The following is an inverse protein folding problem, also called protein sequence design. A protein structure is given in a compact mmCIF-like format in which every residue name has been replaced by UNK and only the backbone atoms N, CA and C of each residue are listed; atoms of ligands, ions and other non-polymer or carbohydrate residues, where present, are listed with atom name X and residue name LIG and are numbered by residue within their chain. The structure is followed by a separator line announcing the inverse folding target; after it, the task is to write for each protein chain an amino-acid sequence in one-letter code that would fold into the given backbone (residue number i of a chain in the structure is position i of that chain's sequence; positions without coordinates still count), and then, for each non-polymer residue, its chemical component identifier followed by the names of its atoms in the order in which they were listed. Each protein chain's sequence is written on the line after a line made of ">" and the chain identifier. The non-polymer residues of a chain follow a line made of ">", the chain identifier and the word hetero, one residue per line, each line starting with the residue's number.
data_IF_524086559189
#
_entry.id   IF_524086559189
#
_cell.length_a   1.000
_cell.length_b   1.000
_cell.length_c   1.000
_cell.angle_alpha   90.00
_cell.angle_beta   90.00
_cell.angle_gamma   90.00
#
_symmetry.space_group_name_H-M   'P 1'
#
loop_
_entity.id
_entity.type
_entity.pdbx_description
1 polymer ?
#
# COMPACT_ATOMS: atom_id res chain seq x y z
N UNK A 1 43.50 69.96 13.47
CA UNK A 1 42.29 69.57 12.71
C UNK A 1 40.68 68.92 13.58
N UNK A 2 40.06 70.25 13.82
CA UNK A 2 38.46 70.18 13.86
C UNK A 2 38.09 69.36 14.83
N UNK A 3 37.39 70.05 16.16
CA UNK A 3 36.09 69.51 16.73
C UNK A 3 35.25 68.30 16.60
N UNK A 4 34.78 67.91 17.37
CA UNK A 4 33.90 68.04 18.12
C UNK A 4 33.29 67.31 18.88
N UNK A 5 32.72 67.37 20.18
CA UNK A 5 31.75 66.43 21.10
C UNK A 5 30.54 66.17 20.46
N UNK A 6 29.83 65.23 20.93
CA UNK A 6 28.47 65.06 20.60
C UNK A 6 28.14 64.15 21.62
N UNK A 7 27.32 64.33 22.90
CA UNK A 7 26.68 63.37 23.78
C UNK A 7 25.29 62.81 23.07
N UNK A 8 24.64 61.47 23.30
CA UNK A 8 23.15 61.19 22.83
C UNK A 8 22.49 60.32 23.12
N UNK A 9 21.58 60.04 23.93
CA UNK A 9 21.14 59.02 24.28
C UNK A 9 20.42 57.70 24.02
N UNK A 10 19.91 56.78 24.26
CA UNK A 10 19.43 55.78 24.46
C UNK A 10 18.62 55.67 23.08
N UNK A 11 18.37 54.67 22.25
CA UNK A 11 17.31 53.94 22.17
C UNK A 11 17.33 51.89 22.02
N UNK A 12 16.57 51.56 22.30
CA UNK A 12 16.72 50.12 22.28
C UNK A 12 15.97 49.61 20.58
N UNK A 13 17.23 48.81 19.65
CA UNK A 13 16.39 48.87 18.65
C UNK A 13 15.35 47.46 18.24
N UNK A 14 14.32 48.23 18.16
CA UNK A 14 13.13 47.49 18.01
C UNK A 14 13.59 46.59 16.33
N UNK A 15 12.63 45.64 15.82
CA UNK A 15 12.47 45.02 14.65
C UNK A 15 13.24 43.98 13.93
N UNK A 16 13.52 42.74 14.31
CA UNK A 16 13.42 42.08 13.46
C UNK A 16 12.47 41.10 13.28
N UNK A 17 11.09 41.16 12.72
CA UNK A 17 10.27 40.86 12.11
C UNK A 17 10.82 38.99 11.41
N UNK A 18 10.75 37.61 12.34
CA UNK A 18 10.92 36.43 11.64
C UNK A 18 9.57 36.00 10.59
N UNK A 19 9.87 36.53 9.34
CA UNK A 19 9.05 36.23 8.76
C UNK A 19 9.35 34.24 8.96
N UNK A 20 8.30 33.52 8.75
CA UNK A 20 8.24 32.35 8.32
C UNK A 20 8.82 30.67 9.09
N UNK A 21 8.30 30.10 9.91
CA UNK A 21 8.04 28.75 9.96
C UNK A 21 6.66 28.09 10.57
N UNK A 22 5.57 27.88 10.41
CA UNK A 22 5.07 26.71 10.69
C UNK A 22 5.27 25.27 10.29
N UNK A 23 6.71 25.14 11.03
CA UNK A 23 7.29 23.13 11.38
C UNK A 23 6.23 22.80 12.50
N UNK A 24 4.95 22.60 11.77
CA UNK A 24 4.08 21.37 12.72
C UNK A 24 3.22 21.04 11.37
N UNK A 25 3.63 20.18 10.47
CA UNK A 25 2.74 18.97 9.43
C UNK A 25 3.56 18.13 10.23
N UNK A 26 3.00 17.62 11.39
CA UNK A 26 3.26 16.11 11.50
C UNK A 26 3.14 14.98 9.97
N UNK A 27 4.06 14.78 9.13
CA UNK A 27 3.99 14.13 8.20
C UNK A 27 3.45 12.20 9.00
N UNK A 28 2.19 12.27 8.29
CA UNK A 28 1.17 11.80 8.77
C UNK A 28 1.83 9.60 8.58
N UNK A 29 2.75 9.65 9.68
CA UNK A 29 3.47 8.00 9.36
C UNK A 29 2.53 7.15 9.19
N UNK A 30 2.29 6.41 8.10
CA UNK A 30 1.78 5.15 7.95
C UNK A 30 2.08 3.96 8.47
N UNK A 31 1.07 3.77 9.37
CA UNK A 31 1.15 2.78 10.45
C UNK A 31 1.98 1.59 9.92
N UNK A 32 2.61 0.51 10.65
CA UNK A 32 2.75 -0.54 10.40
C UNK A 32 2.04 -2.07 9.96
N UNK A 33 0.64 -1.44 9.62
CA UNK A 33 -0.17 -1.83 9.63
C UNK A 33 -0.94 -1.90 7.81
N UNK A 34 -0.01 -0.71 7.50
CA UNK A 34 -0.46 -0.53 5.79
C UNK A 34 1.33 -1.55 4.71
N UNK A 35 2.37 -1.42 5.95
CA UNK A 35 3.49 -2.02 5.30
C UNK A 35 4.58 -2.04 6.28
N UNK A 36 5.17 -3.57 6.41
CA UNK A 36 6.63 -4.12 6.96
C UNK A 36 7.78 -2.80 6.57
N UNK A 37 7.74 -2.07 5.56
CA UNK A 37 8.91 -1.37 4.76
C UNK A 37 8.43 -0.17 4.16
N UNK A 38 9.68 1.07 4.61
CA UNK A 38 9.29 2.45 4.70
C UNK A 38 8.60 2.76 3.28
N UNK A 39 8.96 2.06 1.84
CA UNK A 39 8.54 1.95 0.77
C UNK A 39 6.98 1.66 0.79
N UNK A 40 6.38 0.60 1.42
CA UNK A 40 5.60 0.02 1.10
C UNK A 40 4.31 0.59 1.73
N UNK A 41 4.79 1.18 3.18
CA UNK A 41 4.19 2.58 3.44
C UNK A 41 4.01 3.81 2.31
N UNK A 42 4.89 3.81 1.71
CA UNK A 42 5.03 5.23 0.91
C UNK A 42 4.17 5.02 -0.29
N UNK A 43 4.04 3.67 -0.58
CA UNK A 43 3.00 3.43 -1.54
C UNK A 43 1.85 2.94 -1.56
N UNK A 44 1.41 2.75 -0.22
CA UNK A 44 0.18 2.46 0.31
C UNK A 44 -0.44 3.88 0.49
N UNK A 45 0.47 5.09 0.75
CA UNK A 45 0.02 6.22 0.77
C UNK A 45 -0.24 6.62 -0.22
N UNK A 46 0.17 6.78 -1.49
CA UNK A 46 -0.49 6.85 -2.74
C UNK A 46 -1.23 6.12 -3.33
N UNK A 47 -1.48 4.73 -2.86
CA UNK A 47 -2.61 4.05 -3.38
C UNK A 47 -4.32 4.80 -2.46
N UNK A 48 -4.06 5.54 -1.37
CA UNK A 48 -5.05 5.51 -0.53
C UNK A 48 -5.46 7.49 -0.42
N UNK A 49 -4.17 8.06 -0.67
CA UNK A 49 -4.54 8.99 -1.04
C UNK A 49 -4.93 9.23 -2.53
N UNK A 50 -4.92 9.00 -3.81
CA UNK A 50 -4.75 8.66 -5.16
C UNK A 50 -6.44 9.47 -5.33
N UNK A 51 -6.69 10.15 -5.50
CA UNK A 51 -8.30 11.18 -6.56
C UNK A 51 -8.35 10.19 -7.00
N UNK A 52 -8.27 9.60 -7.66
CA UNK A 52 -9.10 8.47 -8.47
C UNK A 52 -9.83 6.96 -7.97
N UNK A 53 -9.19 7.37 -6.71
CA UNK A 53 -9.92 6.03 -5.44
C UNK A 53 -11.13 6.51 -5.32
N UNK A 54 -12.30 4.84 -5.83
CA UNK A 54 -13.11 4.80 -5.95
C UNK A 54 -14.07 4.45 -4.57
N UNK A 55 -13.27 3.90 -3.71
CA UNK A 55 -13.79 3.05 -2.21
C UNK A 55 -14.04 4.14 -1.51
N UNK A 56 -14.82 4.44 -0.77
CA UNK A 56 -15.16 5.35 0.58
C UNK A 56 -14.13 5.59 1.40
N UNK A 57 -13.70 4.31 2.23
CA UNK A 57 -12.39 3.85 2.73
C UNK A 57 -11.46 2.63 2.23
N UNK A 58 -10.80 3.65 2.51
CA UNK A 58 -9.53 2.11 2.01
C UNK A 58 -8.60 2.48 3.71
N UNK A 59 -8.64 1.50 4.45
CA UNK A 59 -7.91 1.22 5.75
C UNK A 59 -6.99 0.22 5.80
N UNK A 60 -5.73 0.39 6.45
CA UNK A 60 -4.48 -0.47 5.94
C UNK A 60 -5.04 -1.63 7.40
N UNK A 61 -4.66 -2.91 6.64
CA UNK A 61 -4.74 -4.10 7.79
C UNK A 61 -3.40 -4.85 7.83
N UNK A 62 -2.70 -5.39 9.06
CA UNK A 62 -1.68 -5.78 9.68
C UNK A 62 -1.39 -7.54 8.68
N UNK A 63 -2.19 -8.07 8.93
CA UNK A 63 -2.36 -9.36 8.13
C UNK A 63 -1.87 -9.04 6.53
N UNK A 64 -2.78 -7.97 6.25
CA UNK A 64 -2.51 -8.19 4.49
C UNK A 64 -0.84 -7.50 4.26
N UNK A 65 -0.78 -6.42 4.95
CA UNK A 65 0.84 -6.15 4.86
C UNK A 65 1.95 -7.07 5.36
N UNK A 66 1.66 -8.01 6.20
CA UNK A 66 2.42 -9.43 6.40
C UNK A 66 2.30 -10.29 5.45
N UNK A 67 1.08 -10.64 4.73
CA UNK A 67 1.22 -11.16 3.74
C UNK A 67 2.19 -10.74 2.42
N UNK A 68 1.93 -9.53 2.16
CA UNK A 68 2.21 -8.90 1.32
C UNK A 68 4.35 -9.16 1.57
N UNK A 69 4.57 -8.48 2.25
CA UNK A 69 6.10 -8.53 2.65
C UNK A 69 6.12 -10.15 2.52
N UNK A 70 5.83 -11.03 3.00
CA UNK A 70 5.98 -12.72 2.89
C UNK A 70 6.11 -12.73 1.78
N UNK A 71 4.72 -12.62 0.71
CA UNK A 71 5.31 -12.86 -0.81
C UNK A 71 6.17 -11.73 -1.59
N UNK A 72 6.04 -10.80 -1.04
CA UNK A 72 7.67 -10.03 -1.94
C UNK A 72 9.02 -10.93 -1.41
N UNK A 73 8.71 -11.48 -0.35
CA UNK A 73 10.19 -11.61 0.04
C UNK A 73 10.61 -12.68 -0.51
N UNK A 74 9.55 -13.91 -1.00
CA UNK A 74 9.32 -15.58 -1.60
C UNK A 74 10.08 -15.02 -2.71
N UNK A 75 8.91 -14.49 -3.66
CA UNK A 75 9.48 -13.54 -5.28
C UNK A 75 10.40 -13.99 -5.67
N UNK A 76 11.50 -12.61 -4.32
CA UNK A 76 12.87 -12.52 -4.09
C UNK A 76 13.83 -13.74 -4.38
N UNK A 77 13.21 -14.25 -3.89
CA UNK A 77 13.98 -15.74 -3.23
C UNK A 77 14.02 -16.41 -4.26
N UNK A 78 12.98 -16.80 -5.10
CA UNK A 78 12.40 -17.37 -6.17
C UNK A 78 13.33 -16.79 -7.86
N UNK A 79 13.50 -15.56 -7.59
CA UNK A 79 14.03 -14.66 -8.79
C UNK A 79 13.01 -14.34 -9.64
N UNK A 80 11.25 -14.27 -9.28
CA UNK A 80 10.57 -14.12 -10.41
C UNK A 80 9.22 -13.34 -10.16
N UNK A 81 8.69 -12.44 -10.63
CA UNK A 81 7.71 -11.79 -10.48
C UNK A 81 6.38 -12.77 -10.86
N UNK A 82 5.89 -13.35 -9.38
CA UNK A 82 4.79 -14.72 -9.82
C UNK A 82 3.70 -14.59 -9.07
N UNK A 83 2.31 -14.11 -9.51
CA UNK A 83 0.97 -14.27 -8.89
C UNK A 83 0.95 -15.77 -7.72
N UNK A 84 1.74 -16.80 -8.31
CA UNK A 84 2.10 -18.28 -7.56
C UNK A 84 3.14 -18.86 -7.65
N UNK A 85 3.97 -17.82 -6.66
CA UNK A 85 4.97 -18.13 -6.39
C UNK A 85 4.71 -18.94 -4.98
N UNK A 86 5.51 -20.24 -4.38
CA UNK A 86 4.83 -21.38 -3.10
C UNK A 86 4.25 -22.23 -3.98
N UNK A 87 3.71 -22.22 -4.79
CA UNK A 87 2.16 -22.80 -5.16
C UNK A 87 0.85 -22.76 -4.85
N UNK A 88 0.77 -21.68 -4.13
CA UNK A 88 -0.11 -21.05 -3.81
C UNK A 88 -0.54 -19.67 -4.44
N UNK A 89 -2.19 -19.46 -4.17
CA UNK A 89 -3.16 -17.95 -4.49
C UNK A 89 -2.93 -17.34 -3.59
N UNK A 90 -3.23 -15.91 -4.09
CA UNK A 90 -3.26 -15.09 -3.48
C UNK A 90 -4.34 -15.04 -2.03
N UNK A 91 -5.69 -15.83 -2.78
CA UNK A 91 -6.73 -15.94 -1.58
C UNK A 91 -6.48 -17.20 -0.82
N UNK A 92 -5.72 -17.66 -0.98
CA UNK A 92 -5.24 -18.99 -0.28
C UNK A 92 -4.04 -18.43 0.96
N UNK A 93 -3.28 -17.38 0.50
CA UNK A 93 -2.36 -17.05 0.99
C UNK A 93 -2.93 -15.88 2.45
N UNK A 94 -3.82 -15.24 2.24
CA UNK A 94 -4.78 -14.46 2.85
C UNK A 94 -5.28 -15.68 4.40
N UNK A 95 -6.23 -16.08 3.46
CA UNK A 95 -6.64 -17.39 4.63
C UNK A 95 -5.85 -17.95 5.12
N UNK A 96 -4.55 -18.76 4.64
CA UNK A 96 -3.71 -18.83 5.70
C UNK A 96 -3.61 -18.31 7.03
N UNK A 97 -3.07 -17.07 6.50
CA UNK A 97 -2.73 -16.10 7.58
C UNK A 97 -4.17 -16.10 8.35
N UNK A 98 -5.27 -16.16 8.48
CA UNK A 98 -6.08 -16.05 9.06
C UNK A 98 -7.46 -14.90 8.50
N UNK A 99 -7.07 -14.34 7.95
CA UNK A 99 -7.98 -13.30 7.21
C UNK A 99 -9.17 -13.89 6.60
N UNK A 100 -10.51 -13.33 7.15
CA UNK A 100 -11.78 -13.99 6.88
C UNK A 100 -11.82 -13.62 5.21
N UNK A 101 -11.26 -13.90 4.31
CA UNK A 101 -12.43 -13.49 3.07
C UNK A 101 -13.43 -14.44 2.97
N UNK A 102 -14.42 -13.43 2.03
CA UNK A 102 -15.55 -13.89 1.56
C UNK A 102 -15.73 -15.42 1.01
N UNK A 103 -17.14 -16.31 1.55
CA UNK A 103 -16.81 -17.41 1.16
C UNK A 103 -16.74 -17.68 -0.41
N UNK A 104 -17.20 -16.79 -1.56
CA UNK A 104 -17.07 -16.37 -2.86
C UNK A 104 -15.94 -16.14 -3.12
N UNK A 105 -14.71 -15.69 -2.62
CA UNK A 105 -13.84 -15.87 -3.14
C UNK A 105 -12.82 -17.07 -3.23
N UNK A 106 -12.45 -17.10 -4.68
CA UNK A 106 -11.82 -18.39 -5.08
C UNK A 106 -10.61 -18.87 -4.25
N UNK A 107 -10.68 -20.28 -3.79
CA UNK A 107 -9.16 -20.37 -3.04
C UNK A 107 -7.82 -21.15 -3.42
N UNK A 108 -7.73 -21.32 -4.98
CA UNK A 108 -6.82 -22.29 -4.92
C UNK A 108 -5.66 -21.01 -5.49
N UNK A 109 -6.65 -21.29 -6.55
CA UNK A 109 -5.69 -19.93 -7.61
C UNK A 109 -6.08 -19.19 -7.76
N UNK A 110 -7.07 -18.36 -6.93
CA UNK A 110 -8.04 -17.20 -6.97
C UNK A 110 -7.03 -16.00 -6.69
N UNK A 111 -7.13 -15.15 -7.56
CA UNK A 111 -6.26 -13.68 -7.68
C UNK A 111 -7.33 -12.67 -7.55
N UNK A 112 -8.35 -12.33 -6.62
CA UNK A 112 -9.48 -11.34 -6.23
C UNK A 112 -8.53 -10.00 -6.02
N UNK A 113 -7.50 -10.34 -5.73
CA UNK A 113 -7.10 -9.29 -4.10
C UNK A 113 -5.38 -9.05 -4.48
N UNK A 114 -4.54 -9.05 -5.33
CA UNK A 114 -3.32 -9.07 -5.46
C UNK A 114 -2.93 -8.45 -6.89
N UNK A 115 -2.19 -7.62 -6.93
CA UNK A 115 -0.83 -7.23 -7.74
C UNK A 115 0.12 -7.43 -7.29
N UNK A 116 1.13 -7.55 -8.20
CA UNK A 116 2.14 -7.80 -8.25
C UNK A 116 3.40 -6.98 -9.33
N UNK A 117 4.81 -6.68 -8.86
CA UNK A 117 5.67 -5.70 -9.27
C UNK A 117 6.92 -6.05 -8.89
N UNK A 118 7.93 -6.17 -9.92
CA UNK A 118 9.50 -6.16 -9.51
C UNK A 118 10.11 -5.10 -10.80
N UNK A 119 11.57 -4.34 -10.34
CA UNK A 119 12.54 -3.83 -10.85
C UNK A 119 11.98 -2.21 -11.03
N UNK A 120 11.02 -2.10 -10.00
CA UNK A 120 11.17 -0.60 -9.89
C UNK A 120 11.68 0.03 -8.56
N UNK A 121 12.13 1.42 -8.15
CA UNK A 121 13.27 1.51 -7.46
C UNK A 121 12.31 2.21 -6.67
N UNK A 122 11.32 3.11 -7.25
CA UNK A 122 10.59 3.66 -5.74
C UNK A 122 8.96 3.34 -5.75
N UNK A 123 8.20 3.84 -4.85
CA UNK A 123 6.75 3.35 -4.61
C UNK A 123 6.17 4.64 -6.17
N UNK A 124 6.29 5.41 -6.19
CA UNK A 124 5.81 6.25 -7.47
C UNK A 124 6.32 6.10 -8.45
N UNK A 125 7.35 5.27 -9.01
CA UNK A 125 7.25 4.14 -10.25
C UNK A 125 6.51 3.34 -10.55
N UNK A 126 6.39 2.64 -9.77
CA UNK A 126 5.33 1.02 -9.07
C UNK A 126 4.01 1.39 -9.42
N UNK A 127 3.87 2.52 -9.09
CA UNK A 127 2.60 3.02 -8.53
C UNK A 127 2.16 3.58 -10.26
N UNK A 128 2.92 4.53 -10.67
CA UNK A 128 2.76 4.84 -11.99
C UNK A 128 2.43 3.62 -13.34
N UNK A 129 3.58 2.50 -13.18
CA UNK A 129 3.30 1.51 -13.69
C UNK A 129 2.25 0.25 -13.06
N UNK A 130 1.43 0.33 -11.99
CA UNK A 130 0.55 -0.18 -11.83
C UNK A 130 -0.87 0.58 -12.53
N UNK A 131 -0.74 1.68 -12.69
CA UNK A 131 -1.94 2.77 -12.97
C UNK A 131 -2.14 2.47 -14.64
N UNK A 132 -0.92 2.53 -14.99
CA UNK A 132 -0.69 1.95 -16.85
C UNK A 132 -1.53 0.90 -17.24
N UNK A 133 -1.49 -0.25 -16.29
CA UNK A 133 -2.18 -1.72 -16.48
C UNK A 133 -3.66 -1.35 -16.29
N UNK A 134 -4.44 -1.80 -17.32
CA UNK A 134 -5.88 -2.09 -16.69
C UNK A 134 -6.11 -2.78 -15.94
N UNK A 135 -6.26 -3.85 -15.69
CA UNK A 135 -6.68 -4.47 -14.84
C UNK A 135 -5.83 -4.44 -13.23
N UNK A 136 -4.29 -3.83 -13.32
CA UNK A 136 -3.79 -3.19 -12.37
C UNK A 136 -4.66 -2.27 -11.83
N UNK A 137 -4.94 -0.77 -12.31
CA UNK A 137 -5.43 0.00 -12.00
C UNK A 137 -7.27 -0.35 -11.85
N UNK A 138 -7.42 -1.10 -12.26
CA UNK A 138 -9.57 -1.41 -12.25
C UNK A 138 -9.15 -2.36 -10.76
N UNK A 139 -8.45 -2.80 -10.26
CA UNK A 139 -8.33 -3.69 -8.87
C UNK A 139 -7.49 -2.56 -7.84
N UNK A 140 -6.55 -1.51 -7.94
CA UNK A 140 -5.65 -0.78 -7.25
C UNK A 140 -6.94 0.79 -6.86
N UNK A 141 -7.43 0.84 -7.78
CA UNK A 141 -8.07 2.11 -7.53
C UNK A 141 -9.99 1.81 -7.56
N UNK A 142 -10.49 0.58 -7.70
CA UNK A 142 -11.42 0.29 -7.31
C UNK A 142 -12.47 0.08 -8.25
N UNK A 143 -12.12 -0.11 -9.65
CA UNK A 143 -12.96 0.44 -11.01
C UNK A 143 -14.19 -0.44 -10.91
N UNK A 144 -14.23 -1.31 -10.36
CA UNK A 144 -15.61 -1.85 -10.55
C UNK A 144 -16.63 -2.39 -9.19
N UNK A 145 -17.58 -2.59 -9.18
CA UNK A 145 -18.32 -2.65 -8.28
C UNK A 145 -17.86 -3.74 -7.23
N UNK A 146 -16.93 -5.28 -7.74
CA UNK A 146 -16.43 -6.18 -7.12
C UNK A 146 -15.18 -5.41 -6.43
N UNK A 147 -14.02 -4.51 -6.91
CA UNK A 147 -12.78 -3.96 -6.42
C UNK A 147 -13.35 -2.52 -5.27
N UNK A 148 -14.83 -2.23 -5.58
CA UNK A 148 -15.12 -1.07 -4.61
C UNK A 148 -15.46 -1.35 -3.22
N UNK A 149 -16.03 -2.44 -3.32
CA UNK A 149 -16.28 -3.31 -1.48
C UNK A 149 -15.07 -3.34 -0.99
N UNK A 150 -13.82 -3.58 -1.27
CA UNK A 150 -12.75 -4.25 -0.80
C UNK A 150 -11.90 -3.17 0.00
N UNK A 151 -11.72 -3.17 1.16
CA UNK A 151 -11.45 -1.62 2.03
C UNK A 151 -10.21 -1.50 2.54
N UNK A 152 -9.90 -2.88 2.80
CA UNK A 152 -8.42 -3.27 3.64
C UNK A 152 -7.46 -3.46 2.82
N UNK A 153 -6.60 -2.64 3.18
CA UNK A 153 -4.98 -2.53 2.29
C UNK A 153 -3.87 -3.04 2.94
N UNK A 154 -2.64 -3.66 2.25
CA UNK A 154 -1.49 -3.97 2.59
C UNK A 154 -0.80 -4.36 1.33
N UNK A 155 0.50 -3.40 1.82
CA UNK A 155 1.30 -3.48 0.64
C UNK A 155 2.97 -3.94 1.24
N UNK A 156 3.64 -4.59 0.78
CA UNK A 156 4.84 -5.41 0.48
C UNK A 156 6.28 -5.00 0.28
N UNK A 157 7.39 -4.59 0.49
CA UNK A 157 8.21 -4.41 -0.61
C UNK A 157 9.37 -5.54 0.06
N UNK A 158 9.79 -5.86 -1.19
CA UNK A 158 11.68 -6.87 -0.94
C UNK A 158 12.21 -6.44 -1.41
N UNK A 159 13.92 -6.19 -0.96
CA UNK A 159 14.92 -5.87 -2.19
C UNK A 159 15.95 -6.97 -1.75
N UNK A 160 16.41 -7.29 -3.10
CA UNK A 160 16.98 -8.61 -3.09
C UNK A 160 18.79 -8.16 -4.04
N UNK A 161 19.63 -8.18 -3.85
CA UNK A 161 20.90 -7.75 -4.31
C UNK A 161 20.99 -9.16 -5.36
N UNK A 162 21.37 -8.87 -6.48
CA UNK A 162 21.92 -9.88 -7.34
C UNK A 162 20.71 -11.20 -7.79
N UNK A 163 19.65 -10.55 -7.57
CA UNK A 163 18.27 -11.18 -7.93
C UNK A 163 17.48 -10.27 -9.18
N UNK A 164 17.05 -11.13 -10.41
CA UNK A 164 16.54 -10.54 -11.56
C UNK A 164 16.05 -9.60 -11.43
N UNK A 165 14.93 -9.17 -10.51
CA UNK A 165 14.62 -8.04 -10.54
C UNK A 165 15.01 -6.96 -9.33
N UNK A 166 15.80 -7.60 -8.23
CA UNK A 166 16.10 -6.52 -7.21
C UNK A 166 14.89 -6.43 -6.19
N UNK A 167 14.21 -5.07 -6.66
CA UNK A 167 12.78 -4.66 -6.07
C UNK A 167 11.43 -5.75 -6.64
N UNK A 168 10.84 -5.50 -5.23
CA UNK A 168 9.59 -6.56 -5.59
C UNK A 168 8.83 -6.17 -4.87
N UNK A 169 7.17 -5.99 -5.15
CA UNK A 169 6.45 -5.09 -4.87
C UNK A 169 5.26 -5.83 -4.62
N UNK A 170 4.49 -6.38 -3.48
CA UNK A 170 2.97 -6.88 -3.19
C UNK A 170 2.19 -6.00 -2.89
N UNK A 171 1.16 -5.73 -3.56
CA UNK A 171 -0.56 -5.40 -3.17
C UNK A 171 -1.14 -6.04 -2.92
N UNK A 172 -1.90 -5.91 -1.75
CA UNK A 172 -3.20 -6.80 -1.32
C UNK A 172 -4.74 -5.80 -0.85
N UNK A 173 -5.86 -5.85 -1.81
CA UNK A 173 -6.74 -5.02 -1.48
C UNK A 173 -7.74 -5.82 -1.02
N UNK A 174 -8.53 -6.13 -0.25
CA UNK A 174 -9.72 -7.16 0.18
C UNK A 174 -10.35 -6.30 1.31
N UNK A 175 -11.69 -7.30 1.48
CA UNK A 175 -12.22 -6.97 2.37
C UNK A 175 -12.39 -8.46 3.36
N UNK A 176 -13.21 -8.54 4.50
CA UNK A 176 -13.51 -9.17 5.36
C UNK A 176 -15.10 -9.90 5.15
N UNK A 177 -15.07 -10.97 5.34
CA UNK A 177 -16.54 -11.85 5.45
C UNK A 177 -17.21 -10.96 6.45
N UNK A 178 -19.08 -10.84 5.84
CA UNK A 178 -19.87 -10.48 5.99
C UNK A 178 -20.83 -11.24 6.55
N UNK A 179 -21.59 -11.36 7.51
CA UNK A 179 -22.82 -12.53 8.04
C UNK A 179 -23.96 -12.23 6.42
N UNK A 180 -23.97 -11.59 5.42
CA UNK A 180 -24.67 -11.43 4.74
C UNK A 180 -24.31 -11.54 3.21
N UNK A 181 -22.77 -12.09 3.18
CA UNK A 181 -22.14 -12.71 2.06
C UNK A 181 -22.88 -14.21 1.70
N UNK A 182 -22.68 -14.32 -0.16
CA UNK A 182 -23.21 -15.30 -0.38
C UNK A 182 -22.24 -16.47 0.45
N UNK A 183 -22.89 -17.27 1.09
CA UNK A 183 -22.12 -18.77 1.62
C UNK A 183 -22.09 -19.37 0.69
N UNK A 184 -21.94 -19.36 -1.01
CA UNK A 184 -21.51 -19.92 -1.42
C UNK A 184 -19.97 -19.98 -1.54
N UNK A 185 -19.58 -21.01 -1.52
CA UNK A 185 -18.22 -21.61 -1.49
C UNK A 185 -17.95 -21.52 -3.06
N UNK A 186 -16.49 -20.80 -3.45
CA UNK A 186 -16.22 -20.74 -4.58
C UNK A 186 -14.83 -21.52 -4.38
N UNK A 187 -14.85 -22.62 -5.11
CA UNK A 187 -12.97 -23.37 -5.33
C UNK A 187 -12.84 -23.22 -6.85
N UNK A 188 -11.53 -23.39 -7.17
CA UNK A 188 -11.18 -23.38 -8.59
C UNK A 188 -11.90 -23.94 -9.82
N UNK A 189 -12.85 -24.92 -9.61
CA UNK A 189 -13.20 -26.13 -10.05
C UNK A 189 -15.07 -25.37 -10.10
N UNK A 190 -15.41 -24.34 -9.62
CA UNK A 190 -16.58 -23.56 -9.74
C UNK A 190 -17.04 -23.05 -7.96
N UNK A 191 -18.55 -22.86 -7.69
CA UNK A 191 -19.02 -22.51 -7.15
C UNK A 191 -20.29 -23.54 -6.06
N UNK A 192 -20.11 -24.23 -5.06
CA UNK A 192 -21.35 -24.67 -4.72
C UNK A 192 -22.01 -24.14 -3.78
N UNK A 193 -23.47 -24.18 -3.87
CA UNK A 193 -24.06 -23.40 -2.29
C UNK A 193 -24.35 -24.35 -1.18
N UNK A 194 -23.78 -24.05 -0.22
CA UNK A 194 -23.46 -25.15 0.72
C UNK A 194 -25.45 -25.79 1.04
N UNK A 195 -25.39 -26.85 1.04
CA UNK A 195 -26.65 -27.37 1.87
C UNK A 195 -27.57 -26.88 2.66
#
# INVERSE_FOLDING_TARGET
>A
MIFILILSLLAPYSDIRHYGQPQNVAEKQYSAECGLDPRAQQLARLIIEDPLQQRLQLSCHSILAQAAADKAKQMAEHGRVDHFVGGIGANQRLRALGYQLPPYYSSITGNSVEAVAGGYTSAAEVWEAFKSSSRHRSHLLGETAFFAEQNHLGVGFYYKWHSPHLEYWVVYIAREARADDPKQLCLDIGCVAPD
#
